data_IF_203210351745
#
_entry.id   IF_203210351745
#
_cell.length_a   1.000
_cell.length_b   1.000
_cell.length_c   1.000
_cell.angle_alpha   90.00
_cell.angle_beta   90.00
_cell.angle_gamma   90.00
#
_symmetry.space_group_name_H-M   'P 1'
#
loop_
_entity.id
_entity.type
_entity.pdbx_description
1 polymer ?
#
# COMPACT_ATOMS: atom_id res chain seq x y z
N UNK A 1 17.18 -1.10 -26.80
CA UNK A 1 17.98 -0.36 -27.09
C UNK A 1 17.99 0.51 -25.68
N UNK A 2 18.78 0.20 -24.71
CA UNK A 2 19.12 0.51 -22.95
C UNK A 2 18.56 2.48 -23.07
N UNK A 3 17.39 2.96 -22.47
CA UNK A 3 17.02 4.07 -22.53
C UNK A 3 18.26 5.00 -21.43
N UNK A 4 18.64 6.13 -22.24
CA UNK A 4 19.62 6.43 -20.63
C UNK A 4 18.90 6.86 -19.59
N UNK A 5 19.42 6.76 -18.18
CA UNK A 5 19.14 7.11 -17.23
C UNK A 5 17.09 7.97 -16.95
N UNK A 6 17.48 9.09 -17.90
CA UNK A 6 17.06 10.55 -17.29
C UNK A 6 15.52 9.64 -17.84
N UNK A 7 15.70 9.45 -19.50
CA UNK A 7 14.54 9.43 -19.91
C UNK A 7 13.81 8.02 -19.66
N UNK A 8 14.23 7.23 -19.09
CA UNK A 8 13.33 5.95 -18.16
C UNK A 8 13.27 6.39 -16.94
N UNK A 9 13.45 7.29 -16.08
CA UNK A 9 12.83 7.76 -15.36
C UNK A 9 11.37 8.83 -15.49
N UNK A 10 11.85 10.00 -16.58
CA UNK A 10 11.04 10.78 -16.99
C UNK A 10 9.58 10.04 -17.82
N UNK A 11 10.06 8.90 -18.63
CA UNK A 11 9.11 6.97 -18.87
C UNK A 11 8.52 7.03 -17.49
N UNK A 12 9.00 6.54 -16.99
CA UNK A 12 8.12 6.06 -15.08
C UNK A 12 7.03 7.12 -14.72
N UNK A 13 8.05 8.05 -14.27
CA UNK A 13 6.87 9.10 -13.92
C UNK A 13 5.67 9.58 -14.72
N UNK A 14 6.08 9.66 -15.96
CA UNK A 14 5.04 10.14 -17.03
C UNK A 14 3.72 9.21 -16.91
N UNK A 15 4.10 7.97 -16.53
CA UNK A 15 3.10 6.74 -17.04
C UNK A 15 2.60 6.41 -15.46
N UNK A 16 3.27 6.70 -14.76
CA UNK A 16 2.65 6.38 -12.87
C UNK A 16 1.65 7.61 -12.45
N UNK A 17 2.03 8.59 -12.90
CA UNK A 17 1.31 9.95 -12.38
C UNK A 17 0.37 10.07 -13.56
N UNK A 18 0.29 9.55 -14.91
CA UNK A 18 -0.65 9.65 -16.01
C UNK A 18 -1.60 8.38 -15.79
N UNK A 19 -1.06 7.45 -15.52
CA UNK A 19 -2.38 6.34 -15.09
C UNK A 19 -3.12 6.75 -13.86
N UNK A 20 -2.63 6.75 -12.52
CA UNK A 20 -2.76 7.01 -11.76
C UNK A 20 -4.21 8.25 -12.02
N UNK A 21 -3.95 9.63 -12.56
CA UNK A 21 -4.75 10.59 -12.67
C UNK A 21 -5.91 10.06 -14.18
N UNK A 22 -5.42 8.83 -14.54
CA UNK A 22 -6.63 8.36 -15.67
C UNK A 22 -7.47 7.50 -14.44
N UNK A 23 -7.09 6.42 -13.59
CA UNK A 23 -8.06 6.01 -12.51
C UNK A 23 -8.72 6.66 -11.57
N UNK A 24 -8.18 8.17 -11.26
CA UNK A 24 -8.58 9.22 -10.53
C UNK A 24 -10.22 9.71 -11.30
N UNK A 25 -10.14 9.93 -12.68
CA UNK A 25 -10.87 10.85 -13.31
C UNK A 25 -11.63 9.63 -13.73
N UNK A 26 -11.50 8.83 -14.11
CA UNK A 26 -12.31 7.19 -14.29
C UNK A 26 -13.69 7.26 -13.05
N UNK A 27 -12.98 7.22 -12.15
CA UNK A 27 -13.93 6.99 -10.57
C UNK A 27 -14.74 8.47 -10.63
N UNK A 28 -14.01 9.75 -10.83
CA UNK A 28 -14.72 10.83 -10.87
C UNK A 28 -16.07 11.18 -12.06
N UNK A 29 -15.67 10.63 -13.39
CA UNK A 29 -16.56 10.71 -14.73
C UNK A 29 -17.60 9.78 -14.74
N UNK A 30 -17.05 7.97 -14.64
CA UNK A 30 -18.15 7.37 -15.05
C UNK A 30 -19.03 7.39 -13.85
N UNK A 31 -20.08 7.54 -14.72
CA UNK A 31 -21.59 7.17 -13.63
C UNK A 31 -22.20 6.10 -12.73
N UNK A 32 -20.90 5.68 -11.85
CA UNK A 32 -21.36 4.58 -10.88
C UNK A 32 -21.43 4.60 -9.53
N UNK A 33 -22.36 4.30 -8.78
CA UNK A 33 -22.84 4.23 -7.51
C UNK A 33 -21.11 4.10 -7.00
N UNK A 34 -20.97 5.03 -5.75
CA UNK A 34 -20.00 5.99 -4.96
C UNK A 34 -19.95 4.43 -4.06
N UNK A 35 -19.75 3.66 -3.76
CA UNK A 35 -19.97 2.13 -3.06
C UNK A 35 -18.53 2.14 -2.42
N UNK A 36 -18.57 1.62 -1.12
CA UNK A 36 -17.25 1.69 -0.22
C UNK A 36 -16.40 0.48 -1.38
N UNK A 37 -17.18 -1.04 -1.73
CA UNK A 37 -16.57 -1.40 -2.65
C UNK A 37 -15.78 -0.86 -3.82
N UNK A 38 -16.60 0.03 -4.49
CA UNK A 38 -15.90 1.10 -5.60
C UNK A 38 -14.52 1.79 -5.31
N UNK A 39 -14.76 2.22 -4.11
CA UNK A 39 -13.71 3.16 -3.40
C UNK A 39 -12.55 1.96 -2.96
N UNK A 40 -12.60 0.66 -2.77
CA UNK A 40 -11.38 0.02 -2.66
C UNK A 40 -10.97 -0.43 -4.28
N UNK A 41 -11.78 -0.53 -4.81
CA UNK A 41 -11.55 -0.98 -6.25
C UNK A 41 -10.02 -0.14 -6.80
N UNK A 42 -10.71 1.16 -6.53
CA UNK A 42 -10.00 2.59 -6.94
C UNK A 42 -8.88 2.41 -6.40
N UNK A 43 -8.80 2.22 -5.69
CA UNK A 43 -7.53 2.41 -4.19
C UNK A 43 -6.77 1.15 -4.82
N UNK A 44 -6.98 -0.01 -5.19
CA UNK A 44 -6.41 -0.87 -5.59
C UNK A 44 -5.86 -0.57 -6.82
N UNK A 45 -6.71 -0.20 -7.61
CA UNK A 45 -6.13 0.35 -9.11
C UNK A 45 -4.88 1.39 -9.09
N UNK A 46 -5.36 2.12 -8.05
CA UNK A 46 -4.38 3.49 -7.94
C UNK A 46 -3.04 2.94 -7.56
N UNK A 47 -2.74 2.35 -6.89
CA UNK A 47 -1.94 1.67 -5.81
C UNK A 47 -0.93 0.78 -7.02
N UNK A 48 -1.54 0.00 -7.91
CA UNK A 48 -0.63 -1.24 -9.02
C UNK A 48 -0.38 -0.10 -10.07
N UNK A 49 -0.65 1.46 -10.45
CA UNK A 49 0.12 2.52 -11.00
C UNK A 49 1.58 2.51 -11.38
N UNK A 50 1.96 2.15 -10.10
CA UNK A 50 3.78 2.28 -10.36
C UNK A 50 4.31 1.03 -11.24
N UNK A 51 3.24 0.24 -10.62
CA UNK A 51 3.61 -1.10 -11.33
C UNK A 51 3.62 -1.47 -12.70
N UNK A 52 2.39 -0.60 -13.38
CA UNK A 52 2.26 -0.50 -14.86
C UNK A 52 3.51 0.25 -15.55
N UNK A 53 3.66 1.51 -14.60
CA UNK A 53 4.80 2.41 -15.01
C UNK A 53 6.39 1.40 -15.50
N UNK A 54 6.61 0.62 -14.20
CA UNK A 54 7.78 -0.47 -14.31
C UNK A 54 7.56 -1.17 -15.58
N UNK A 55 6.71 -1.60 -15.41
CA UNK A 55 6.22 -3.14 -16.39
C UNK A 55 6.71 -2.33 -17.85
N UNK A 56 5.43 -1.30 -18.39
CA UNK A 56 5.77 -0.35 -19.81
C UNK A 56 7.36 0.05 -19.64
N UNK A 57 7.70 0.76 -19.10
CA UNK A 57 9.29 1.71 -19.07
C UNK A 57 10.54 0.24 -19.26
N UNK A 58 10.10 -0.77 -18.69
CA UNK A 58 11.30 -1.99 -19.17
C UNK A 58 10.75 -2.45 -20.74
N UNK A 59 9.40 -2.55 -20.89
CA UNK A 59 9.36 -3.04 -22.27
C UNK A 59 9.39 -1.74 -23.17
N UNK A 60 9.77 -0.50 -23.17
CA UNK A 60 10.14 0.15 -23.76
C UNK A 60 11.71 0.34 -23.96
N UNK A 61 12.43 -0.09 -22.97
CA UNK A 61 13.91 -0.51 -22.94
C UNK A 61 13.91 -2.09 -23.44
N UNK A 62 13.07 -2.61 -23.88
CA UNK A 62 13.50 -3.90 -24.88
C UNK A 62 13.13 -4.79 -24.30
N UNK A 63 12.56 -5.24 -22.70
CA UNK A 63 12.70 -6.64 -21.89
C UNK A 63 11.41 -7.00 -22.19
N UNK A 64 11.46 -7.84 -21.79
CA UNK A 64 10.37 -9.28 -22.16
C UNK A 64 9.28 -9.49 -21.07
N UNK A 65 8.41 -9.81 -21.25
CA UNK A 65 7.29 -9.60 -19.92
C UNK A 65 7.79 -10.17 -18.65
N UNK A 66 8.42 -11.50 -18.78
CA UNK A 66 9.13 -12.72 -17.65
C UNK A 66 10.06 -11.49 -17.51
N UNK A 67 10.93 -10.88 -18.45
CA UNK A 67 12.56 -10.37 -17.66
C UNK A 67 12.23 -8.58 -16.92
N UNK A 68 11.18 -8.59 -17.07
CA UNK A 68 10.54 -7.14 -16.41
C UNK A 68 10.01 -7.25 -15.61
N UNK A 69 9.45 -8.68 -15.06
CA UNK A 69 8.86 -8.61 -13.40
C UNK A 69 10.14 -9.37 -12.79
N UNK A 70 10.61 -10.11 -13.37
CA UNK A 70 12.15 -10.49 -12.57
C UNK A 70 13.17 -9.38 -11.95
N UNK A 71 13.24 -8.40 -13.05
CA UNK A 71 13.94 -7.18 -13.34
C UNK A 71 13.30 -6.16 -11.83
N UNK A 72 12.00 -6.18 -11.76
CA UNK A 72 10.99 -5.19 -10.49
C UNK A 72 10.81 -6.33 -9.33
N UNK A 73 12.12 -7.28 -9.56
CA UNK A 73 12.04 -8.17 -8.09
C UNK A 73 10.68 -9.17 -7.97
N UNK A 74 10.10 -9.72 -8.79
CA UNK A 74 8.95 -10.47 -8.54
C UNK A 74 9.37 -11.87 -9.19
N UNK A 75 9.71 -12.37 -8.38
CA UNK A 75 10.50 -13.62 -8.06
C UNK A 75 9.78 -14.58 -7.67
N UNK A 76 10.26 -15.67 -8.42
CA UNK A 76 9.02 -17.52 -7.44
C UNK A 76 9.87 -17.94 -6.90
N UNK A 77 9.45 -18.38 -5.84
CA UNK A 77 9.83 -19.14 -4.81
C UNK A 77 9.22 -19.08 -3.56
N UNK A 78 9.22 -19.91 -1.92
CA UNK A 78 9.26 -19.78 -0.86
C UNK A 78 10.37 -19.55 -0.35
N UNK A 79 10.70 -18.13 0.99
CA UNK A 79 12.02 -17.73 1.34
C UNK A 79 11.35 -17.70 2.59
N UNK A 80 11.37 -18.55 3.95
CA UNK A 80 11.55 -18.38 5.03
C UNK A 80 11.64 -17.32 6.09
N UNK A 81 13.10 -16.20 5.30
CA UNK A 81 12.82 -15.04 5.49
C UNK A 81 12.39 -14.11 5.29
N UNK A 82 11.70 -14.27 4.09
CA UNK A 82 10.25 -13.05 3.53
C UNK A 82 9.15 -13.49 4.58
N UNK A 83 9.41 -14.49 4.59
CA UNK A 83 8.07 -15.08 5.35
C UNK A 83 7.85 -14.39 6.63
N UNK A 84 9.00 -14.85 7.48
CA UNK A 84 9.41 -14.72 8.58
C UNK A 84 9.33 -12.70 9.01
N UNK A 85 9.87 -11.74 8.33
CA UNK A 85 9.59 -10.21 7.62
C UNK A 85 8.54 -9.89 7.90
N UNK A 86 7.71 -10.50 6.91
CA UNK A 86 7.00 -9.99 6.33
C UNK A 86 5.43 -10.25 7.13
N UNK A 87 5.42 -11.05 8.37
CA UNK A 87 4.56 -11.44 9.54
C UNK A 87 4.95 -10.44 10.76
N UNK A 88 6.45 -9.91 10.63
CA UNK A 88 6.68 -9.66 11.62
C UNK A 88 6.98 -7.58 11.65
N UNK A 89 6.71 -7.76 10.39
CA UNK A 89 6.71 -6.10 9.30
C UNK A 89 5.64 -5.31 10.25
N UNK A 90 4.32 -5.70 10.60
CA UNK A 90 3.20 -5.27 10.83
C UNK A 90 3.28 -4.56 12.24
N UNK A 91 3.72 -5.57 13.16
CA UNK A 91 4.58 -5.29 14.70
C UNK A 91 5.58 -4.18 14.81
N UNK A 92 6.00 -3.26 13.61
CA UNK A 92 7.00 -2.03 13.52
C UNK A 92 6.07 -1.19 13.93
N UNK A 93 4.65 -0.69 13.21
CA UNK A 93 4.29 0.43 13.35
C UNK A 93 3.24 0.38 14.73
N UNK A 94 3.02 -1.10 14.68
CA UNK A 94 2.05 -1.42 16.03
C UNK A 94 2.94 -1.09 17.80
N UNK A 95 4.56 -1.55 17.50
CA UNK A 95 5.77 -1.19 18.34
C UNK A 95 4.94 0.46 18.35
N UNK A 96 5.29 1.10 17.71
CA UNK A 96 5.56 2.86 17.40
C UNK A 96 4.26 3.54 18.09
N UNK A 97 3.33 2.93 17.91
CA UNK A 97 1.97 3.16 18.20
C UNK A 97 1.76 2.72 19.87
N UNK A 98 2.30 2.00 19.98
CA UNK A 98 2.29 1.83 21.71
C UNK A 98 3.15 2.68 22.53
N UNK A 99 4.45 2.62 21.64
CA UNK A 99 5.22 4.08 21.92
C UNK A 99 4.67 5.39 22.43
N UNK A 100 3.65 6.12 21.35
CA UNK A 100 3.23 6.83 21.49
C UNK A 100 1.82 7.18 22.07
N UNK A 101 1.42 6.19 22.12
CA UNK A 101 0.32 6.02 23.89
C UNK A 101 0.94 5.70 24.85
N UNK A 102 2.16 5.38 25.22
CA UNK A 102 3.17 5.14 26.41
C UNK A 102 3.50 6.93 26.49
N UNK A 103 3.90 7.24 25.92
CA UNK A 103 4.46 8.92 25.82
C UNK A 103 3.26 9.41 26.06
N UNK A 104 2.27 9.77 25.51
CA UNK A 104 0.96 10.88 25.42
C UNK A 104 0.34 10.52 26.62
N UNK A 105 0.36 8.79 27.25
CA UNK A 105 -0.21 8.71 28.62
C UNK A 105 0.79 8.93 29.63
N UNK A 106 1.92 9.28 29.56
CA UNK A 106 3.10 9.28 30.73
C UNK A 106 2.56 11.29 31.11
N UNK A 107 2.94 12.45 29.92
CA UNK A 107 2.27 13.41 30.00
C UNK A 107 0.95 13.69 30.01
N UNK A 108 -0.06 12.81 30.54
CA UNK A 108 -1.18 13.21 30.91
C UNK A 108 -2.31 13.65 29.81
N UNK A 109 -2.00 13.51 28.98
CA UNK A 109 -2.93 13.92 27.49
C UNK A 109 -3.59 12.44 27.09
N UNK A 110 -3.54 11.35 27.23
CA UNK A 110 -4.13 10.53 26.90
C UNK A 110 -5.41 10.44 26.96
N UNK A 111 -6.51 10.27 26.07
CA UNK A 111 -7.66 9.72 26.24
C UNK A 111 -8.20 8.80 25.28
N UNK A 112 -8.94 8.51 25.41
CA UNK A 112 -9.88 7.31 24.59
C UNK A 112 -11.59 8.01 23.77
N UNK A 113 -11.71 9.41 24.40
CA UNK A 113 -12.69 10.21 24.03
C UNK A 113 -12.94 10.02 22.19
N UNK A 114 -12.30 9.87 21.38
CA UNK A 114 -12.33 10.11 20.21
C UNK A 114 -13.00 8.71 19.54
N UNK A 115 -12.22 7.66 20.45
CA UNK A 115 -12.48 6.77 20.14
C UNK A 115 -14.30 5.99 20.66
N UNK A 116 -14.59 6.68 21.68
CA UNK A 116 -15.88 6.65 22.27
C UNK A 116 -16.87 7.47 21.50
N UNK A 117 -16.27 8.49 20.89
CA UNK A 117 -17.44 9.08 19.82
C UNK A 117 -17.07 8.40 18.84
N UNK A 118 -16.64 8.02 18.21
CA UNK A 118 -16.34 7.45 17.21
C UNK A 118 -17.56 6.11 16.94
N UNK A 119 -17.16 5.25 18.36
CA UNK A 119 -18.31 4.29 18.71
C UNK A 119 -19.60 4.33 19.27
N UNK A 120 -20.16 5.67 19.64
CA UNK A 120 -21.48 6.15 20.09
C UNK A 120 -21.98 6.05 18.63
N UNK A 121 -21.52 6.46 17.47
CA UNK A 121 -22.19 6.57 15.79
C UNK A 121 -22.70 4.83 15.60
N UNK A 122 -21.93 3.86 16.22
CA UNK A 122 -22.11 2.64 15.95
C UNK A 122 -23.41 2.08 17.14
N UNK A 123 -23.71 0.95 15.79
CA UNK A 123 -25.24 0.64 16.40
C UNK A 123 -24.74 -0.62 17.48
N UNK A 124 -23.86 -1.07 17.25
CA UNK A 124 -23.65 -2.02 18.62
C UNK A 124 -22.48 -1.12 19.60
N UNK A 125 -22.77 -1.61 21.41
CA UNK A 125 -22.16 -0.81 21.72
C UNK A 125 -21.35 -1.93 22.43
N UNK A 126 -19.76 -2.04 21.57
CA UNK A 126 -18.84 -2.40 22.08
C UNK A 126 -18.00 -1.72 23.40
N UNK A 127 -17.99 -2.30 24.39
CA UNK A 127 -16.49 -1.90 25.42
C UNK A 127 -15.70 -1.28 24.73
N UNK A 128 -15.46 0.55 24.91
CA UNK A 128 -14.61 0.49 23.71
C UNK A 128 -13.09 -0.05 24.03
N UNK A 129 -12.68 -0.65 24.92
CA UNK A 129 -11.17 -1.39 24.88
C UNK A 129 -11.19 -2.79 24.39
N UNK A 130 -12.69 -3.37 24.79
CA UNK A 130 -12.60 -4.82 23.43
C UNK A 130 -12.77 -4.15 22.00
N UNK A 131 -12.84 -3.09 21.60
CA UNK A 131 -12.63 -2.63 20.64
C UNK A 131 -12.15 -2.65 19.65
N UNK A 132 -11.15 -1.48 20.66
CA UNK A 132 -9.59 -1.07 20.47
C UNK A 132 -9.02 -2.56 20.25
N UNK A 133 -8.87 -3.43 21.26
CA UNK A 133 -8.40 -4.67 21.24
C UNK A 133 -8.58 -5.58 19.78
N UNK A 134 -9.96 -5.31 19.58
CA UNK A 134 -10.29 -6.32 18.06
C UNK A 134 -10.12 -5.91 16.58
N UNK A 135 -10.06 -4.16 17.18
CA UNK A 135 -9.56 -3.54 15.58
C UNK A 135 -7.49 -3.19 15.92
N UNK A 136 -6.85 -3.81 16.84
CA UNK A 136 -5.80 -3.74 16.66
C UNK A 136 -5.58 -5.20 15.67
N UNK A 137 -6.29 -6.29 16.71
CA UNK A 137 -6.33 -7.64 15.54
C UNK A 137 -6.71 -8.13 14.33
N UNK A 138 -7.77 -6.89 14.05
CA UNK A 138 -8.39 -7.10 12.78
C UNK A 138 -7.42 -5.90 11.58
N UNK A 139 -6.85 -5.17 12.04
CA UNK A 139 -5.61 -4.45 11.23
C UNK A 139 -4.62 -4.85 11.22
N UNK A 140 -4.02 -5.82 12.17
CA UNK A 140 -3.05 -7.18 11.86
C UNK A 140 -3.41 -7.85 10.90
N UNK A 141 -4.62 -8.72 10.13
CA UNK A 141 -4.71 -9.18 9.30
C UNK A 141 -4.68 -9.25 8.33
N UNK A 142 -5.58 -7.29 8.09
CA UNK A 142 -5.63 -6.68 7.07
C UNK A 142 -4.52 -6.35 6.51
N UNK A 143 -3.34 -5.73 7.08
CA UNK A 143 -2.42 -5.67 7.08
C UNK A 143 -1.42 -6.60 6.24
N UNK A 144 -1.92 -8.13 6.93
CA UNK A 144 -0.78 -9.26 6.02
C UNK A 144 -1.85 -9.52 5.12
N UNK A 145 -3.31 -9.33 4.34
CA UNK A 145 -4.14 -9.68 3.44
C UNK A 145 -4.02 -8.49 2.38
N UNK A 146 -5.11 -7.89 2.42
CA UNK A 146 -5.40 -6.71 1.45
C UNK A 146 -4.53 -5.74 1.40
N UNK A 147 -4.01 -5.39 2.55
CA UNK A 147 -2.94 -4.02 2.42
C UNK A 147 -1.83 -5.04 1.57
N UNK A 148 -1.40 -5.87 2.11
CA UNK A 148 -0.03 -6.67 1.55
C UNK A 148 -0.63 -6.89 -0.08
N UNK A 149 -1.58 -7.17 -0.86
CA UNK A 149 -1.82 -7.14 -1.64
C UNK A 149 -1.91 -5.87 -2.38
N UNK A 150 -2.39 -4.87 -1.83
CA UNK A 150 -2.56 -3.63 -2.66
C UNK A 150 -1.14 -2.71 -2.65
N UNK A 151 -0.51 -2.95 -1.55
CA UNK A 151 0.69 -2.37 -1.40
C UNK A 151 1.80 -3.09 -2.60
N UNK A 152 1.80 -4.32 -3.13
CA UNK A 152 2.70 -5.27 -3.81
C UNK A 152 2.69 -4.03 -5.44
N UNK A 153 1.62 -3.74 -5.56
CA UNK A 153 1.54 -3.04 -6.64
C UNK A 153 2.45 -1.72 -6.50
N UNK A 154 2.66 -1.03 -5.30
CA UNK A 154 3.68 0.57 -5.07
C UNK A 154 5.21 -0.46 -4.97
N UNK A 155 5.23 -1.63 -4.11
CA UNK A 155 6.68 -2.05 -4.30
C UNK A 155 7.31 -2.42 -5.44
N UNK A 156 6.52 -3.35 -6.11
CA UNK A 156 7.12 -3.36 -7.52
C UNK A 156 7.92 -2.15 -8.39
N UNK A 157 6.87 -1.49 -8.09
CA UNK A 157 7.11 -0.14 -8.95
C UNK A 157 8.57 0.62 -8.41
N UNK A 158 8.33 0.82 -7.30
CA UNK A 158 9.28 1.91 -6.56
C UNK A 158 10.62 0.87 -6.37
N UNK A 159 10.61 0.08 -5.24
CA UNK A 159 11.72 -1.02 -5.22
C UNK A 159 12.27 -1.67 -5.72
N UNK A 160 11.22 -2.38 -6.82
CA UNK A 160 11.89 -2.68 -7.87
C UNK A 160 12.48 -2.50 -8.98
N UNK A 161 11.75 -1.37 -9.61
CA UNK A 161 12.03 -0.92 -10.93
C UNK A 161 12.85 0.87 -10.10
N UNK A 162 12.47 1.98 -9.20
CA UNK A 162 12.84 2.89 -9.38
C UNK A 162 14.02 3.08 -8.62
N UNK A 163 14.15 2.62 -7.43
CA UNK A 163 15.32 1.94 -6.52
C UNK A 163 16.87 1.64 -7.25
N UNK A 164 16.34 0.55 -8.23
CA UNK A 164 17.21 -0.26 -8.61
C UNK A 164 17.86 0.80 -10.43
N UNK A 165 17.38 1.81 -10.37
CA UNK A 165 17.51 2.22 -11.46
C UNK A 165 18.37 3.39 -11.25
N UNK A 166 18.20 3.88 -9.81
CA UNK A 166 18.84 5.11 -9.22
C UNK A 166 20.24 4.59 -8.68
N UNK A 167 20.51 3.12 -8.40
CA UNK A 167 21.40 2.62 -7.53
C UNK A 167 22.72 2.71 -8.73
#
# INVERSE_FOLDING_TARGET
>A
MIMSLLKAIVAYVAIAFGSALLVDLALLTIPITKTPLTYMVWGFLRMYTPTLASLMTLRLEGYRFREALSFAGVTTGPSLKIIKWFLLAPLIPFSALALYIAVVYAIGTFTINPLMRLLEESPIPPNPAIYALALLFSSYIAAITVNTGAALGEEIGWRGFLVKKLK
#
